data_IF_902106320458
#
_entry.id   IF_902106320458
#
_cell.length_a   1.000
_cell.length_b   1.000
_cell.length_c   1.000
_cell.angle_alpha   90.00
_cell.angle_beta   90.00
_cell.angle_gamma   90.00
#
_symmetry.space_group_name_H-M   'P 1'
#
loop_
_entity.id
_entity.type
_entity.pdbx_description
1 polymer ?
#
# COMPACT_ATOMS: atom_id res chain seq x y z
N UNK A 1 -10.37 18.23 -21.72
CA UNK A 1 -9.98 16.94 -20.63
C UNK A 1 -9.23 15.97 -20.83
N UNK A 2 -8.03 15.97 -20.02
CA UNK A 2 -6.58 14.89 -20.07
C UNK A 2 -7.47 13.29 -20.01
N UNK A 3 -7.30 12.30 -20.40
CA UNK A 3 -7.72 11.14 -20.04
C UNK A 3 -7.37 10.87 -18.99
N UNK A 4 -6.70 11.17 -18.28
CA UNK A 4 -6.41 10.42 -16.82
C UNK A 4 -7.53 11.32 -15.88
N UNK A 5 -8.02 12.78 -16.39
CA UNK A 5 -8.93 13.75 -15.88
C UNK A 5 -10.13 13.05 -16.32
N UNK A 6 -10.24 12.71 -17.32
CA UNK A 6 -11.77 11.61 -17.66
C UNK A 6 -12.02 10.28 -17.09
N UNK A 7 -10.88 9.33 -16.79
CA UNK A 7 -10.96 8.87 -15.94
C UNK A 7 -11.34 8.88 -14.42
N UNK A 8 -10.77 9.95 -14.00
CA UNK A 8 -11.32 9.86 -12.44
C UNK A 8 -12.84 10.47 -12.41
N UNK A 9 -13.31 11.27 -13.18
CA UNK A 9 -14.63 11.76 -13.09
C UNK A 9 -15.32 10.58 -13.74
N UNK A 10 -15.03 9.52 -14.37
CA UNK A 10 -15.66 8.34 -14.83
C UNK A 10 -15.67 7.27 -13.27
N UNK A 11 -14.35 7.23 -12.54
CA UNK A 11 -14.50 6.41 -11.42
C UNK A 11 -15.77 6.87 -10.40
N UNK A 12 -15.55 8.57 -9.82
CA UNK A 12 -16.20 9.42 -9.16
C UNK A 12 -17.60 8.85 -9.54
N UNK A 13 -18.11 8.99 -10.89
CA UNK A 13 -19.67 8.71 -10.94
C UNK A 13 -20.12 7.10 -11.00
N UNK A 14 -19.30 6.19 -11.27
CA UNK A 14 -19.09 5.15 -11.19
C UNK A 14 -19.53 4.25 -10.02
N UNK A 15 -19.29 5.26 -8.91
CA UNK A 15 -18.84 4.71 -7.27
C UNK A 15 -20.27 5.09 -6.51
N UNK A 16 -21.09 6.21 -7.29
CA UNK A 16 -22.64 6.40 -6.78
C UNK A 16 -22.99 5.26 -7.22
N UNK A 17 -23.03 4.30 -8.35
CA UNK A 17 -23.78 2.89 -8.95
C UNK A 17 -23.63 2.00 -8.70
N UNK A 18 -22.18 1.93 -7.98
CA UNK A 18 -21.81 0.35 -7.14
C UNK A 18 -22.73 -0.13 -6.49
N UNK A 19 -22.97 0.36 -5.29
CA UNK A 19 -23.55 0.17 -4.16
C UNK A 19 -24.82 -0.76 -4.81
N UNK A 20 -25.23 -0.72 -5.35
CA UNK A 20 -26.43 -1.22 -6.52
C UNK A 20 -26.32 -2.18 -7.12
N UNK A 21 -25.62 -2.15 -8.26
CA UNK A 21 -25.50 -2.50 -9.73
C UNK A 21 -23.92 -2.99 -9.31
N UNK A 22 -23.36 -3.05 -8.26
CA UNK A 22 -21.98 -3.58 -8.47
C UNK A 22 -20.83 -3.05 -9.67
N UNK A 23 -19.56 -4.11 -9.42
CA UNK A 23 -18.57 -3.39 -10.50
C UNK A 23 -18.82 -4.32 -11.94
N UNK A 24 -19.96 -3.71 -12.93
CA UNK A 24 -20.60 -4.26 -13.82
C UNK A 24 -20.19 -3.13 -15.06
N UNK A 25 -20.79 -3.75 -16.35
CA UNK A 25 -20.74 -3.07 -17.59
C UNK A 25 -21.92 -1.81 -17.65
N UNK A 26 -23.04 -2.11 -16.69
CA UNK A 26 -24.02 -1.46 -16.71
C UNK A 26 -23.38 0.08 -15.65
N UNK A 27 -22.75 -0.30 -14.67
CA UNK A 27 -22.32 0.70 -13.48
C UNK A 27 -21.43 2.05 -14.60
N UNK A 28 -20.29 1.46 -15.83
CA UNK A 28 -19.69 1.94 -16.14
C UNK A 28 -20.21 2.98 -17.31
N UNK A 29 -21.83 2.24 -18.07
CA UNK A 29 -22.46 2.89 -18.98
C UNK A 29 -23.15 4.16 -18.07
N UNK A 30 -23.54 3.42 -16.80
CA UNK A 30 -24.11 4.88 -16.10
C UNK A 30 -23.82 6.04 -15.94
N UNK A 31 -22.26 5.55 -15.07
CA UNK A 31 -20.95 6.98 -14.85
C UNK A 31 -20.98 7.04 -15.96
N UNK A 32 -20.61 6.61 -17.33
CA UNK A 32 -20.74 7.24 -18.32
C UNK A 32 -21.83 8.71 -18.71
N UNK A 33 -22.99 8.31 -19.17
CA UNK A 33 -24.22 9.34 -18.86
C UNK A 33 -24.31 10.46 -17.98
N UNK A 34 -23.68 9.94 -16.57
CA UNK A 34 -23.65 10.98 -15.41
C UNK A 34 -22.53 12.13 -15.95
N UNK A 35 -21.42 11.75 -16.64
CA UNK A 35 -20.25 12.24 -17.00
C UNK A 35 -20.63 13.12 -18.85
N UNK A 36 -21.70 12.70 -19.07
CA UNK A 36 -21.62 13.34 -20.37
C UNK A 36 -21.04 13.09 -21.51
N UNK A 37 -20.84 11.33 -21.32
CA UNK A 37 -19.50 11.09 -22.37
C UNK A 37 -20.56 9.62 -22.92
N UNK A 38 -20.55 8.96 -24.17
CA UNK A 38 -20.97 8.29 -24.99
C UNK A 38 -20.40 6.84 -24.39
N UNK A 39 -20.71 6.21 -24.27
CA UNK A 39 -20.32 4.50 -24.09
C UNK A 39 -19.33 4.08 -24.52
N UNK A 40 -18.60 4.34 -26.18
CA UNK A 40 -17.96 4.07 -26.46
C UNK A 40 -16.73 4.59 -26.50
N UNK A 41 -16.59 6.22 -25.78
CA UNK A 41 -15.58 6.97 -24.91
C UNK A 41 -15.37 5.98 -23.60
N UNK A 42 -16.61 5.99 -22.99
CA UNK A 42 -16.41 5.13 -21.53
C UNK A 42 -15.40 4.18 -21.89
N UNK A 43 -15.65 2.86 -23.02
CA UNK A 43 -15.19 2.20 -23.14
C UNK A 43 -13.85 2.15 -23.89
N UNK A 44 -13.48 2.92 -24.56
CA UNK A 44 -11.55 3.32 -24.43
C UNK A 44 -11.00 4.30 -23.11
N UNK A 45 -11.65 4.78 -22.24
CA UNK A 45 -11.07 5.29 -21.14
C UNK A 45 -11.04 4.44 -20.36
N UNK A 46 -11.71 2.78 -20.23
CA UNK A 46 -11.67 1.91 -19.46
C UNK A 46 -11.62 0.46 -20.43
N UNK A 47 -11.07 -0.08 -21.49
CA UNK A 47 -11.20 -0.92 -21.76
C UNK A 47 -11.42 -2.83 -21.25
N UNK A 48 -10.41 -2.97 -19.51
CA UNK A 48 -10.47 -3.95 -19.38
C UNK A 48 -11.73 -3.68 -18.29
N UNK A 49 -12.92 -2.64 -18.31
CA UNK A 49 -14.21 -2.42 -17.89
C UNK A 49 -14.08 -2.67 -17.00
N UNK A 50 -15.28 -3.45 -15.85
CA UNK A 50 -15.18 -3.24 -14.84
C UNK A 50 -14.08 -3.89 -13.37
N UNK A 51 -13.02 -4.77 -14.32
CA UNK A 51 -12.03 -4.85 -13.61
C UNK A 51 -10.84 -3.94 -13.80
N UNK A 52 -10.76 -3.29 -15.01
CA UNK A 52 -10.06 -2.01 -14.62
C UNK A 52 -10.48 -0.69 -13.99
N UNK A 53 -11.97 -1.05 -13.72
CA UNK A 53 -12.51 0.08 -12.77
C UNK A 53 -12.04 0.16 -11.22
N UNK A 54 -12.58 -0.78 -11.04
CA UNK A 54 -11.98 -1.91 -9.55
C UNK A 54 -10.40 -1.89 -9.71
N UNK A 55 -9.61 -1.68 -10.33
CA UNK A 55 -7.95 -1.44 -10.37
C UNK A 55 -7.85 0.16 -9.85
N UNK A 56 -8.68 0.70 -10.72
CA UNK A 56 -8.47 2.49 -10.49
C UNK A 56 -8.98 3.01 -8.96
N UNK A 57 -9.90 2.21 -8.74
CA UNK A 57 -10.34 2.68 -7.24
C UNK A 57 -9.33 2.59 -6.21
N UNK A 58 -8.71 1.11 -6.41
CA UNK A 58 -8.28 0.53 -5.39
C UNK A 58 -6.25 1.55 -5.65
N UNK A 59 -5.99 1.64 -6.65
CA UNK A 59 -5.05 2.70 -7.31
C UNK A 59 -5.42 4.10 -7.12
N UNK A 60 -6.93 5.11 -6.49
CA UNK A 60 -7.16 5.89 -6.18
C UNK A 60 -6.71 6.24 -4.70
N UNK A 61 -7.43 5.14 -3.87
CA UNK A 61 -7.01 4.61 -2.67
C UNK A 61 -5.48 4.36 -2.20
N UNK A 62 -5.03 3.80 -2.56
CA UNK A 62 -3.49 4.15 -2.37
C UNK A 62 -2.40 5.23 -2.50
N UNK A 63 -2.72 6.21 -3.57
CA UNK A 63 -2.59 7.36 -3.69
C UNK A 63 -3.02 8.21 -2.98
N UNK A 64 -4.46 8.03 -2.25
CA UNK A 64 -4.41 8.75 -0.86
C UNK A 64 -4.22 8.62 0.06
N UNK A 65 -3.74 7.20 0.79
CA UNK A 65 -2.87 6.66 1.76
C UNK A 65 -1.72 7.60 1.72
N UNK A 66 -1.10 7.12 0.09
CA UNK A 66 0.68 7.38 0.47
C UNK A 66 0.71 9.27 0.19
N UNK A 67 -0.28 10.09 0.25
CA UNK A 67 -0.52 11.33 0.33
C UNK A 67 -0.78 11.69 1.50
N UNK A 68 -1.65 10.95 2.40
CA UNK A 68 -1.63 11.45 3.88
C UNK A 68 -0.47 11.21 4.77
N UNK A 69 0.22 9.93 4.21
CA UNK A 69 1.51 9.49 4.98
C UNK A 69 2.71 10.16 4.34
N UNK A 70 2.74 11.28 3.71
CA UNK A 70 3.59 12.36 3.53
C UNK A 70 3.13 13.56 4.23
N UNK A 71 2.39 13.52 4.85
CA UNK A 71 1.94 14.84 5.72
C UNK A 71 2.24 14.53 7.17
N UNK A 72 3.16 12.44 7.70
CA UNK A 72 2.75 12.72 9.09
C UNK A 72 4.81 12.38 9.00
N UNK A 73 5.19 12.86 10.47
CA UNK A 73 6.16 12.55 10.68
C UNK A 73 6.94 11.01 10.71
N UNK A 74 6.39 10.51 8.97
CA UNK A 74 7.20 9.44 9.43
C UNK A 74 8.71 9.11 9.77
N UNK A 75 9.71 9.89 9.81
CA UNK A 75 11.09 9.58 10.21
C UNK A 75 10.89 9.48 11.56
N UNK A 76 10.42 10.30 13.00
CA UNK A 76 10.41 10.25 14.38
C UNK A 76 9.10 9.04 14.82
N UNK A 77 8.67 8.12 13.59
CA UNK A 77 7.98 6.87 14.08
C UNK A 77 8.69 5.41 14.45
N UNK A 78 7.99 4.96 14.82
CA UNK A 78 8.83 2.88 14.90
C UNK A 78 7.90 3.00 13.45
N UNK A 79 8.58 1.77 13.45
CA UNK A 79 8.47 0.87 11.93
C UNK A 79 6.67 0.32 12.09
N UNK A 80 6.62 -0.39 13.50
CA UNK A 80 5.37 -0.36 13.86
C UNK A 80 3.73 0.37 13.39
N UNK A 81 4.32 1.78 13.79
CA UNK A 81 3.56 2.90 13.91
C UNK A 81 3.11 3.22 12.30
N UNK A 82 4.00 3.64 11.74
CA UNK A 82 4.44 3.60 10.14
C UNK A 82 3.44 2.67 9.41
N UNK A 83 3.67 1.45 9.71
CA UNK A 83 2.98 0.23 9.35
C UNK A 83 1.27 0.37 9.74
N UNK A 84 0.96 0.04 10.61
CA UNK A 84 -0.04 0.34 11.15
C UNK A 84 -1.00 2.00 10.85
N UNK A 85 -0.23 2.78 10.50
CA UNK A 85 -0.68 3.95 10.27
C UNK A 85 -1.16 3.71 8.61
N UNK A 86 -0.31 3.36 8.04
CA UNK A 86 -0.64 3.20 6.17
C UNK A 86 -1.61 2.35 6.23
N UNK A 87 -1.75 1.20 6.96
CA UNK A 87 -3.23 0.68 6.72
C UNK A 87 -4.32 1.26 7.22
N UNK A 88 -4.43 1.76 8.49
CA UNK A 88 -5.57 2.43 8.70
C UNK A 88 -5.46 3.41 7.82
N UNK A 89 -4.79 4.86 7.24
CA UNK A 89 -5.41 5.26 6.15
C UNK A 89 -5.43 5.36 4.92
N UNK A 90 -4.91 3.86 4.67
CA UNK A 90 -5.74 2.90 3.59
C UNK A 90 -7.03 2.64 3.23
N UNK A 91 -7.65 2.28 4.77
CA UNK A 91 -9.20 2.06 5.19
C UNK A 91 -9.81 3.61 5.17
N UNK A 92 -9.43 4.34 5.68
CA UNK A 92 -9.88 5.50 5.31
C UNK A 92 -9.83 6.22 4.23
N UNK A 93 -9.37 6.00 3.58
CA UNK A 93 -9.35 6.44 2.22
C UNK A 93 -10.36 5.88 0.93
N UNK A 94 -10.70 4.74 1.97
CA UNK A 94 -12.20 4.58 1.38
C UNK A 94 -13.35 4.71 1.82
N UNK A 95 -13.20 4.60 3.33
CA UNK A 95 -14.32 4.73 4.26
C UNK A 95 -15.88 5.37 3.60
N UNK A 96 -15.57 6.64 2.82
CA UNK A 96 -17.11 7.28 1.78
C UNK A 96 -17.66 6.13 1.07
N UNK A 97 -16.67 4.73 0.45
CA UNK A 97 -17.40 3.95 -0.19
C UNK A 97 -16.78 2.65 0.49
N UNK A 98 -17.68 2.85 1.21
CA UNK A 98 -17.53 1.30 2.12
C UNK A 98 -18.56 0.39 1.35
N UNK A 99 -19.46 0.25 1.28
CA UNK A 99 -20.31 -1.01 -0.22
C UNK A 99 -19.58 -0.79 -0.91
N UNK A 100 -18.84 -0.23 -2.19
CA UNK A 100 -18.04 -0.75 -3.37
C UNK A 100 -16.96 -1.35 -2.55
N UNK A 101 -16.25 -1.02 -1.65
CA UNK A 101 -15.13 -1.88 -1.16
C UNK A 101 -15.66 -3.09 -1.03
N UNK A 102 -16.81 -3.52 -0.35
CA UNK A 102 -17.71 -4.78 -0.11
C UNK A 102 -17.21 -5.75 -1.51
N UNK A 103 -18.28 -4.58 -2.31
CA UNK A 103 -18.67 -5.42 -3.71
C UNK A 103 -17.22 -5.83 -4.76
N UNK A 104 -15.90 -4.82 -4.49
CA UNK A 104 -14.82 -4.99 -4.47
C UNK A 104 -14.53 -6.55 -4.15
N UNK A 105 -14.32 -6.55 -3.22
CA UNK A 105 -13.95 -7.46 -1.82
C UNK A 105 -14.63 -9.54 -3.26
N UNK A 106 -15.84 -9.45 -3.31
CA UNK A 106 -16.86 -9.95 -4.03
C UNK A 106 -15.99 -10.69 -5.19
N UNK A 107 -15.98 -9.27 -5.88
CA UNK A 107 -15.38 -9.02 -7.53
C UNK A 107 -14.42 -10.02 -7.85
N UNK A 108 -13.27 -9.72 -6.26
CA UNK A 108 -11.87 -9.82 -6.60
C UNK A 108 -11.97 -11.40 -6.27
N UNK A 109 -13.04 -11.89 -5.50
CA UNK A 109 -12.71 -13.32 -4.82
C UNK A 109 -12.89 -14.31 -6.20
N UNK A 110 -13.77 -13.82 -6.94
CA UNK A 110 -13.78 -14.90 -8.23
C UNK A 110 -12.39 -15.48 -8.88
N UNK A 111 -12.33 -16.41 -9.37
CA UNK A 111 -11.20 -17.49 -10.04
C UNK A 111 -10.59 -15.90 -10.62
N UNK A 112 -11.50 -15.80 -11.83
CA UNK A 112 -11.14 -14.79 -12.91
C UNK A 112 -10.50 -13.85 -12.25
N UNK A 113 -10.89 -13.11 -11.03
CA UNK A 113 -10.56 -11.74 -11.14
C UNK A 113 -9.27 -11.95 -9.89
N UNK A 114 -8.99 -12.86 -9.28
CA UNK A 114 -8.46 -13.55 -8.31
C UNK A 114 -6.56 -12.69 -8.71
N UNK A 115 -6.37 -13.12 -9.93
CA UNK A 115 -5.12 -12.89 -10.18
C UNK A 115 -4.78 -10.97 -10.04
N UNK A 116 -6.13 -10.32 -10.63
CA UNK A 116 -6.19 -8.64 -10.40
C UNK A 116 -6.03 -8.25 -8.60
N UNK A 117 -6.70 -9.34 -7.66
CA UNK A 117 -6.84 -9.21 -6.42
C UNK A 117 -6.01 -9.27 -5.63
N UNK A 118 -4.80 -10.22 -5.96
CA UNK A 118 -3.56 -10.41 -5.67
C UNK A 118 -2.57 -9.55 -6.15
N UNK A 119 -2.55 -8.53 -7.10
CA UNK A 119 -1.67 -7.71 -7.88
C UNK A 119 -2.32 -6.59 -7.01
N UNK A 120 -3.84 -5.93 -6.83
CA UNK A 120 -4.00 -5.12 -6.06
C UNK A 120 -3.32 -5.24 -4.84
N UNK A 121 -3.57 -6.25 -3.49
CA UNK A 121 -3.43 -6.22 -2.94
C UNK A 121 -1.68 -6.27 -2.11
N UNK A 122 -0.92 -6.95 -3.25
CA UNK A 122 0.36 -7.00 -3.07
C UNK A 122 0.81 -5.21 -3.35
N UNK A 123 0.21 -4.22 -4.29
CA UNK A 123 0.84 -2.67 -4.76
C UNK A 123 0.71 -2.28 -2.99
N UNK A 124 -0.45 -2.55 -2.85
CA UNK A 124 -0.84 -1.19 -1.39
C UNK A 124 0.33 -2.28 -0.29
N UNK A 125 0.36 -3.32 0.12
CA UNK A 125 1.63 -3.90 1.22
C UNK A 125 2.77 -3.49 0.76
N UNK A 126 3.36 -3.65 -0.75
CA UNK A 126 4.83 -2.83 -1.36
C UNK A 126 4.71 -1.83 -0.79
N UNK A 127 3.58 -0.85 -1.48
CA UNK A 127 4.01 0.85 -1.10
C UNK A 127 3.72 1.16 0.60
N UNK A 128 2.96 0.33 0.97
CA UNK A 128 2.84 0.86 2.65
C UNK A 128 4.20 0.63 3.56
N UNK A 129 4.71 -0.90 3.27
CA UNK A 129 6.68 -1.04 3.51
C UNK A 129 7.41 -0.11 2.88
N UNK A 130 7.02 0.41 1.73
CA UNK A 130 8.25 1.18 1.27
C UNK A 130 7.71 2.90 1.83
N UNK A 131 6.92 2.83 2.20
CA UNK A 131 6.67 4.53 2.94
C UNK A 131 7.02 3.98 4.57
N UNK A 132 6.74 3.03 4.66
CA UNK A 132 8.03 2.70 6.18
C UNK A 132 9.34 2.69 6.32
N UNK A 133 9.80 3.26 5.25
CA UNK A 133 11.35 2.70 4.69
C UNK A 133 11.80 1.21 5.20
N UNK A 134 11.19 0.17 4.53
CA UNK A 134 11.62 -1.07 4.21
C UNK A 134 12.52 -0.98 3.18
N UNK A 135 13.94 -1.39 3.70
CA UNK A 135 15.57 -1.29 3.17
C UNK A 135 15.74 -2.89 2.44
N UNK A 136 15.29 -3.64 3.12
CA UNK A 136 15.14 -5.45 3.15
C UNK A 136 15.14 -5.50 1.39
N UNK A 137 15.95 -6.49 1.28
CA UNK A 137 16.37 -7.02 -0.28
C UNK A 137 16.17 -8.24 -0.50
N UNK A 138 16.15 -9.74 0.72
CA UNK A 138 16.36 -10.51 0.70
C UNK A 138 15.05 -11.84 1.13
N UNK A 139 14.86 -12.84 1.72
CA UNK A 139 13.78 -13.71 2.24
C UNK A 139 12.96 -12.51 2.85
N UNK A 140 13.43 -11.87 3.99
CA UNK A 140 12.63 -10.59 4.22
C UNK A 140 12.00 -10.00 3.95
N UNK A 141 12.40 -9.33 2.68
CA UNK A 141 11.28 -9.17 1.35
C UNK A 141 9.86 -9.84 1.59
N UNK A 142 10.04 -11.04 1.08
CA UNK A 142 8.71 -11.53 0.67
C UNK A 142 8.22 -11.77 1.74
N UNK A 143 8.57 -12.34 3.06
CA UNK A 143 7.48 -12.50 4.32
C UNK A 143 7.13 -11.65 4.81
N UNK A 144 8.00 -10.43 5.00
CA UNK A 144 7.28 -8.84 5.55
C UNK A 144 5.80 -8.60 4.72
N UNK A 145 6.41 -8.66 3.06
CA UNK A 145 4.68 -8.37 2.18
C UNK A 145 3.49 -9.69 2.65
N UNK A 146 3.47 -11.14 2.42
CA UNK A 146 3.13 -11.95 2.67
C UNK A 146 2.30 -11.78 4.01
N UNK A 147 3.07 -11.87 5.18
CA UNK A 147 2.75 -11.51 6.88
C UNK A 147 1.47 -9.93 6.80
N UNK A 148 2.46 -9.27 6.17
CA UNK A 148 1.23 -7.70 5.88
C UNK A 148 0.14 -7.76 5.33
N UNK A 149 0.26 -8.85 4.05
CA UNK A 149 -1.01 -9.36 3.45
C UNK A 149 -2.15 -9.69 3.98
N UNK A 150 -2.05 -10.65 4.91
CA UNK A 150 -2.65 -11.43 5.87
C UNK A 150 -3.38 -10.44 7.06
N UNK A 151 -2.28 -9.85 7.24
CA UNK A 151 -2.78 -8.90 8.36
C UNK A 151 -3.73 -7.38 8.00
N UNK A 152 -3.59 -7.03 6.88
CA UNK A 152 -4.30 -5.86 5.62
C UNK A 152 -5.74 -7.00 5.61
N UNK A 153 -5.45 -7.93 4.61
CA UNK A 153 -6.72 -8.58 4.18
C UNK A 153 -8.07 -8.67 5.99
N UNK A 154 -7.41 -9.32 6.39
CA UNK A 154 -8.11 -9.95 8.55
C UNK A 154 -8.78 -8.25 8.63
N UNK A 155 -7.89 -7.06 8.80
CA UNK A 155 -8.01 -5.85 9.07
C UNK A 155 -9.57 -5.85 8.46
N UNK A 156 -9.43 -5.35 6.78
CA UNK A 156 -10.18 -4.61 6.14
C UNK A 156 -11.51 -5.41 5.98
N UNK A 157 -11.46 -7.08 6.17
CA UNK A 157 -12.92 -7.59 6.75
C UNK A 157 -13.39 -7.20 7.69
N UNK A 158 -12.74 -7.31 8.96
CA UNK A 158 -13.30 -6.80 10.15
C UNK A 158 -13.78 -5.46 10.16
N UNK A 159 -12.61 -4.50 9.85
CA UNK A 159 -13.55 -3.14 9.31
C UNK A 159 -14.92 -3.13 8.51
N UNK A 160 -15.11 -4.04 7.71
CA UNK A 160 -16.69 -3.80 6.85
C UNK A 160 -17.38 -4.54 7.69
N UNK A 161 -17.33 -4.68 8.72
CA UNK A 161 -18.43 -5.19 9.57
C UNK A 161 -18.51 -4.17 10.78
N UNK A 162 -17.07 -3.72 11.33
CA UNK A 162 -17.73 -3.18 12.74
C UNK A 162 -18.09 -2.08 12.38
N UNK A 163 -19.04 -1.59 13.44
CA UNK A 163 -20.15 -0.74 14.12
C UNK A 163 -19.56 -0.19 15.59
N UNK A 164 -18.88 0.04 15.89
CA UNK A 164 -17.87 0.61 16.60
C UNK A 164 -18.18 2.24 16.56
N UNK A 165 -17.97 2.99 17.02
CA UNK A 165 -17.82 4.49 16.81
C UNK A 165 -16.39 4.85 16.44
N UNK A 166 -16.35 5.60 15.08
CA UNK A 166 -15.04 5.95 14.44
C UNK A 166 -14.21 4.53 14.11
N UNK A 167 -14.50 3.37 14.73
CA UNK A 167 -13.83 2.00 14.27
C UNK A 167 -13.29 1.85 14.98
N UNK A 168 -12.94 1.94 16.28
CA UNK A 168 -12.35 1.82 17.49
C UNK A 168 -12.00 0.26 17.62
N UNK A 169 -12.91 -0.74 17.55
CA UNK A 169 -12.85 -1.53 17.65
C UNK A 169 -12.14 -2.38 16.16
N UNK A 170 -12.06 -1.40 14.99
CA UNK A 170 -11.06 -1.88 14.22
C UNK A 170 -9.63 -1.71 14.02
N UNK A 171 -9.44 -0.75 14.68
CA UNK A 171 -8.06 -0.08 15.31
C UNK A 171 -7.15 -0.55 16.31
N UNK A 172 -8.02 -0.94 17.51
CA UNK A 172 -8.16 -1.96 18.66
C UNK A 172 -7.10 -3.66 17.84
N UNK A 173 -7.86 -3.81 16.72
CA UNK A 173 -7.69 -5.02 16.31
C UNK A 173 -6.34 -5.32 15.53
N UNK A 174 -5.96 -3.74 14.41
CA UNK A 174 -4.88 -3.39 13.56
C UNK A 174 -3.45 -3.35 14.67
N UNK A 175 -3.92 -2.75 15.93
CA UNK A 175 -2.69 -2.30 16.18
C UNK A 175 -1.95 -4.19 16.90
N UNK A 176 -3.09 -4.83 17.42
CA UNK A 176 -2.81 -6.57 17.60
C UNK A 176 -2.35 -7.45 16.61
N UNK A 177 -2.68 -7.18 15.53
CA UNK A 177 -2.07 -7.59 13.87
C UNK A 177 -0.71 -7.32 13.84
N UNK A 178 -1.05 -5.92 13.27
CA UNK A 178 0.62 -5.25 13.60
C UNK A 178 1.68 -6.02 14.18
N UNK A 179 1.17 -5.90 15.45
CA UNK A 179 2.38 -5.87 16.31
C UNK A 179 2.98 -7.97 15.82
N UNK A 180 1.78 -8.61 15.85
CA UNK A 180 2.73 -10.31 15.32
C UNK A 180 3.06 -10.04 14.20
N UNK A 181 2.62 -8.99 12.81
CA UNK A 181 3.39 -9.04 11.95
C UNK A 181 4.65 -9.06 11.94
N UNK A 182 4.74 -7.69 12.50
CA UNK A 182 6.36 -7.80 13.19
C UNK A 182 7.29 -8.57 14.01
N UNK A 183 6.58 -9.31 14.58
CA UNK A 183 6.99 -10.64 15.54
C UNK A 183 7.21 -11.14 14.97
N UNK A 184 6.58 -12.26 14.24
CA UNK A 184 6.88 -13.52 13.26
C UNK A 184 7.56 -13.13 12.16
N UNK A 185 7.87 -11.88 11.47
CA UNK A 185 8.83 -11.53 10.74
C UNK A 185 10.25 -11.06 11.42
N UNK A 186 10.21 -10.54 12.57
CA UNK A 186 11.33 -10.39 13.11
C UNK A 186 12.21 -12.12 13.50
N UNK A 187 11.72 -13.31 13.88
CA UNK A 187 11.78 -14.19 14.04
C UNK A 187 12.22 -15.11 12.94
N UNK A 188 11.44 -15.39 12.03
CA UNK A 188 12.17 -15.75 10.74
C UNK A 188 12.78 -15.15 10.00
N UNK A 189 13.52 -14.20 10.19
CA UNK A 189 14.46 -13.11 9.67
C UNK A 189 15.72 -13.77 10.89
N UNK A 190 15.66 -13.93 11.58
CA UNK A 190 16.74 -14.47 12.43
C UNK A 190 17.00 -16.03 12.44
N UNK A 191 15.63 -16.79 12.06
CA UNK A 191 16.22 -18.48 12.26
C UNK A 191 16.68 -18.85 10.84
N UNK A 192 16.11 -18.18 9.95
CA UNK A 192 17.01 -18.30 8.48
C UNK A 192 18.46 -18.18 8.42
N UNK A 193 18.49 -16.79 8.72
CA UNK A 193 20.58 -16.60 9.17
C UNK A 193 21.04 -17.50 9.44
N UNK A 194 20.76 -17.83 10.81
CA UNK A 194 20.60 -18.86 11.82
C UNK A 194 20.96 -20.10 11.02
N UNK A 195 20.28 -21.17 10.34
CA UNK A 195 20.36 -21.89 9.88
C UNK A 195 21.37 -21.88 8.23
N UNK A 196 21.48 -20.91 7.88
CA UNK A 196 22.55 -20.42 6.97
C UNK A 196 23.63 -20.55 7.05
N UNK A 197 23.94 -20.13 8.25
CA UNK A 197 25.57 -19.92 8.98
C UNK A 197 25.71 -21.78 9.35
N UNK A 198 25.35 -22.45 9.10
CA UNK A 198 25.05 -23.96 9.94
C UNK A 198 26.00 -24.64 9.18
N UNK A 199 26.18 -24.58 7.42
CA UNK A 199 27.32 -25.21 6.91
C UNK A 199 28.72 -24.99 7.27
N UNK A 200 28.87 -23.24 7.64
CA UNK A 200 30.21 -22.58 7.59
C UNK A 200 31.13 -23.09 8.98
N UNK A 201 30.06 -23.26 9.88
CA UNK A 201 30.47 -24.06 11.50
C UNK A 201 30.78 -25.74 11.11
N UNK A 202 30.02 -26.21 10.34
CA UNK A 202 30.44 -27.53 9.47
C UNK A 202 31.71 -28.05 9.09
N UNK A 203 31.99 -26.99 7.69
CA UNK A 203 33.53 -27.04 6.58
C UNK A 203 34.51 -26.92 7.67
N UNK A 204 34.14 -25.99 8.83
CA UNK A 204 35.27 -25.81 9.45
C UNK A 204 36.11 -26.83 10.40
N UNK A 205 35.36 -27.78 10.80
CA UNK A 205 35.78 -29.10 11.17
C UNK A 205 36.35 -30.34 10.63
N UNK A 206 36.89 -29.85 9.73
CA UNK A 206 37.30 -30.62 8.37
C UNK A 206 38.91 -30.55 8.04
N UNK A 207 38.91 -29.48 8.05
CA UNK A 207 40.31 -29.13 7.78
C UNK A 207 41.39 -28.45 8.46
N UNK A 208 41.09 -29.13 9.81
CA UNK A 208 42.33 -29.05 10.77
C UNK A 208 43.11 -30.39 10.74
N UNK A 209 43.60 -30.70 9.80
CA UNK A 209 44.67 -31.79 9.62
C UNK A 209 46.36 -31.54 10.35
N UNK A 210 46.85 -32.15 10.91
CA UNK A 210 47.90 -31.95 11.71
C UNK A 210 49.24 -31.87 10.24
N UNK A 211 50.25 -30.68 10.08
CA UNK A 211 50.51 -29.74 9.58
C UNK A 211 51.81 -30.48 8.51
N UNK A 212 51.08 -30.18 7.51
CA UNK A 212 52.76 -30.12 6.44
C UNK A 212 52.64 -28.88 5.59
N UNK A 213 54.16 -28.23 6.24
CA UNK A 213 54.62 -27.00 5.89
C UNK A 213 54.61 -26.79 4.04
N UNK A 214 54.29 -25.78 3.60
CA UNK A 214 54.09 -25.28 2.05
C UNK A 214 55.10 -24.28 2.28
N UNK A 215 56.28 -24.14 1.10
CA UNK A 215 57.08 -23.57 0.95
C UNK A 215 56.24 -22.09 0.79
N UNK A 216 56.82 -20.67 0.34
CA UNK A 216 56.44 -19.37 0.00
C UNK A 216 56.61 -19.52 -1.70
N UNK A 217 56.24 -19.38 -2.25
CA UNK A 217 55.95 -18.66 -3.72
C UNK A 217 55.14 -17.69 -3.98
N UNK A 218 55.66 -16.38 -4.81
CA UNK A 218 55.49 -15.35 -4.66
C UNK A 218 54.04 -14.34 -5.39
N UNK A 219 53.56 -13.19 -4.87
CA UNK A 219 52.59 -12.87 -5.84
C UNK A 219 52.46 -12.38 -6.57
N UNK A 220 51.51 -12.48 -7.40
CA UNK A 220 51.23 -12.05 -8.90
C UNK A 220 49.67 -11.35 -9.01
N UNK A 221 49.94 -10.20 -9.14
CA UNK A 221 48.41 -9.44 -9.61
C UNK A 221 47.83 -10.13 -10.86
N UNK A 222 46.60 -10.46 -10.92
CA UNK A 222 45.30 -10.31 -11.61
C UNK A 222 44.04 -10.25 -11.35
N UNK A 223 43.88 -9.34 -11.80
CA UNK A 223 42.78 -8.19 -12.69
C UNK A 223 41.32 -8.47 -11.99
N UNK A 224 40.15 -7.59 -11.61
CA UNK A 224 38.95 -7.29 -12.20
C UNK A 224 38.01 -8.38 -12.92
N UNK A 225 37.00 -8.39 -12.35
CA UNK A 225 35.45 -8.91 -12.99
C UNK A 225 34.14 -8.96 -12.67
N UNK A 226 33.74 -7.95 -12.80
CA UNK A 226 31.89 -8.09 -12.67
C UNK A 226 31.09 -8.34 -11.43
N UNK A 227 31.21 -7.04 -10.56
CA UNK A 227 29.32 -7.26 -9.86
C UNK A 227 28.66 -6.88 -11.26
N UNK A 228 27.38 -8.08 -10.91
CA UNK A 228 26.43 -7.81 -11.81
C UNK A 228 24.97 -6.81 -11.22
N UNK A 229 25.17 -5.96 -11.57
CA UNK A 229 24.22 -5.10 -10.98
C UNK A 229 22.85 -5.87 -11.49
N UNK A 230 21.82 -6.05 -10.41
CA UNK A 230 20.24 -6.29 -11.16
C UNK A 230 19.59 -4.87 -11.37
N UNK A 231 18.87 -4.93 -12.49
CA UNK A 231 18.19 -4.27 -12.79
C UNK A 231 17.63 -2.85 -11.95
N UNK A 232 17.54 -1.61 -11.63
CA UNK A 232 16.69 -0.85 -11.02
C UNK A 232 15.67 -0.90 -11.63
N UNK A 233 14.28 -1.09 -10.89
CA UNK A 233 13.03 -1.07 -11.53
C UNK A 233 12.69 0.91 -11.33
N UNK A 234 12.34 1.26 -12.44
CA UNK A 234 11.98 2.26 -12.47
C UNK A 234 10.56 2.33 -12.43
N UNK A 235 10.13 2.99 -11.34
CA UNK A 235 8.40 3.38 -11.12
C UNK A 235 8.45 5.36 -11.73
N UNK A 236 7.60 5.74 -12.26
CA UNK A 236 7.31 6.80 -12.46
C UNK A 236 7.04 7.58 -10.99
N UNK A 237 8.40 8.83 -10.68
CA UNK A 237 8.80 9.35 -9.71
C UNK A 237 7.25 10.68 -9.81
N UNK A 238 6.44 11.16 -9.05
CA UNK A 238 5.95 11.99 -9.05
C UNK A 238 6.47 13.33 -9.25
N UNK A 239 6.69 14.11 -10.02
CA UNK A 239 8.00 14.70 -10.38
C UNK A 239 8.01 16.20 -9.37
N UNK A 240 9.06 16.59 -8.53
CA UNK A 240 9.63 17.77 -8.14
C UNK A 240 9.83 18.69 -9.57
N UNK A 241 8.26 19.44 -9.23
CA UNK A 241 8.54 21.07 -9.82
C UNK A 241 9.42 22.17 -9.33
N UNK A 242 10.14 22.68 -9.20
CA UNK A 242 10.49 23.41 -9.13
C UNK A 242 9.93 25.03 -9.05
N UNK A 243 10.48 26.11 -7.97
CA UNK A 243 9.39 27.20 -8.09
C UNK A 243 8.78 28.03 -9.35
N UNK A 244 8.05 28.67 -9.11
CA UNK A 244 7.74 29.51 -9.30
C UNK A 244 7.33 30.42 -8.36
N UNK A 245 7.64 31.33 -7.64
CA UNK A 245 7.04 32.85 -7.32
C UNK A 245 5.69 33.49 -8.28
N UNK A 246 4.55 33.39 -7.36
CA UNK A 246 3.68 34.48 -7.56
C UNK A 246 2.58 35.12 -6.75
N UNK A 247 2.17 36.16 -6.16
CA UNK A 247 1.21 36.17 -4.86
C UNK A 247 -0.23 36.17 -5.36
N UNK A 248 -0.91 35.47 -4.37
CA UNK A 248 -2.41 36.37 -3.74
C UNK A 248 -2.54 35.61 -2.64
N UNK A 249 -2.79 36.61 -1.18
CA UNK A 249 -3.24 35.49 -0.37
C UNK A 249 -4.50 36.32 -0.25
N UNK A 250 -5.67 34.93 0.01
CA UNK A 250 -7.28 35.73 0.60
C UNK A 250 -7.18 34.67 1.92
N UNK A 251 -7.17 35.31 3.04
CA UNK A 251 -7.69 35.29 4.57
C UNK A 251 -8.75 34.38 4.22
N UNK A 252 -9.33 33.31 4.42
CA UNK A 252 -10.19 32.87 5.02
C UNK A 252 -9.90 32.79 6.65
N UNK A 253 -11.03 33.41 7.33
CA UNK A 253 -11.02 34.28 8.53
C UNK A 253 -12.03 33.04 9.22
N UNK A 254 -12.03 32.17 9.73
CA UNK A 254 -12.61 31.06 10.34
C UNK A 254 -13.41 31.80 11.65
N UNK A 255 -14.43 32.39 11.61
CA UNK A 255 -15.03 32.86 13.07
C UNK A 255 -16.08 31.93 13.70
N UNK A 256 -15.26 32.25 14.86
CA UNK A 256 -16.02 31.54 16.31
C UNK A 256 -17.30 31.34 16.55
N UNK A 257 -18.36 31.42 16.49
CA UNK A 257 -19.65 31.57 16.92
C UNK A 257 -19.59 30.93 18.34
N UNK A 258 -19.39 31.61 19.13
CA UNK A 258 -19.79 31.37 20.87
C UNK A 258 -21.16 31.67 20.17
N UNK A 259 -22.11 30.42 20.35
CA UNK A 259 -23.15 30.67 21.57
C UNK A 259 -23.76 31.15 22.88
N UNK A 260 -23.94 32.24 23.07
CA UNK A 260 -24.46 32.30 24.29
C UNK A 260 -25.59 31.30 24.86
N UNK A 261 -25.54 30.80 26.19
CA UNK A 261 -26.94 30.89 27.00
C UNK A 261 -27.11 31.67 27.88
N UNK A 262 -28.28 32.25 27.46
CA UNK A 262 -29.00 33.10 28.56
C UNK A 262 -30.30 32.32 29.14
N UNK A 263 -29.07 31.76 30.62
CA UNK A 263 -30.23 31.23 31.47
C UNK A 263 -31.08 32.32 31.97
N UNK A 264 -32.69 32.60 32.00
CA UNK A 264 -33.12 33.81 32.62
C UNK A 264 -33.82 33.02 33.93
N UNK A 265 -33.27 34.00 35.15
CA UNK A 265 -34.07 33.71 36.84
C UNK A 265 -34.42 35.04 36.82
N UNK A 266 -35.68 34.87 37.71
CA UNK A 266 -36.79 35.84 38.61
C UNK A 266 -36.92 36.81 38.21
#
# INVERSE_FOLDING_TARGET
MTDEKQRHALLDAALRHVPFDGWTWVVLDSAARDCGIGAAEARRLFPGGPAELVRAFSDEADRRMLAELERLDLPSMKVREKVAAGVRLRLEAIAAHREAARRALAFLALPQNASLGLRCLYRTVDAIWYAAGDTATDYNFYTKRALLAGGYSSTLLYWLNDKSEDYAATWGFLDRRISEVLKVAGRLGKGVGAAMSFPDRLMGSLTAGPGLASPRMPFSRRRRGHRRCLPQRSWPHPGARQGRESPNSVHVVIERKTSGILIGSI
#
